data_IF_116874400007
#
_entry.id   IF_116874400007
#
_cell.length_a   1.000
_cell.length_b   1.000
_cell.length_c   1.000
_cell.angle_alpha   90.00
_cell.angle_beta   90.00
_cell.angle_gamma   90.00
#
_symmetry.space_group_name_H-M   'P 1'
#
loop_
_entity.id
_entity.type
_entity.pdbx_description
1 polymer ?
#
# COMPACT_ATOMS: atom_id res chain seq x y z
N UNK A 1 -37.23 4.78 12.53
CA UNK A 1 -36.47 3.14 11.75
C UNK A 1 -35.03 4.25 12.20
N UNK A 2 -34.07 4.10 12.91
CA UNK A 2 -32.86 4.60 13.49
C UNK A 2 -32.02 4.16 12.31
N UNK A 3 -31.63 5.16 11.58
CA UNK A 3 -30.51 4.93 10.70
C UNK A 3 -29.25 5.04 11.19
N UNK A 4 -28.14 3.96 11.42
CA UNK A 4 -26.83 3.47 11.54
C UNK A 4 -25.83 4.35 10.81
N UNK A 5 -25.23 5.29 11.35
CA UNK A 5 -23.82 5.46 10.70
C UNK A 5 -22.85 4.74 10.36
N UNK A 6 -22.53 4.11 9.08
CA UNK A 6 -21.19 2.87 9.24
C UNK A 6 -20.11 3.55 9.76
N UNK A 7 -19.15 2.46 10.21
CA UNK A 7 -18.03 2.73 11.06
C UNK A 7 -17.32 3.45 10.36
N UNK A 8 -16.72 4.77 11.37
CA UNK A 8 -15.67 5.68 10.80
C UNK A 8 -14.62 4.46 10.61
N UNK A 9 -14.38 4.95 9.12
CA UNK A 9 -12.69 4.02 9.06
C UNK A 9 -11.32 5.16 9.56
N UNK A 10 -10.92 4.82 10.42
CA UNK A 10 -9.70 5.18 10.96
C UNK A 10 -8.87 5.68 10.14
N UNK A 11 -9.11 6.91 10.14
CA UNK A 11 -8.31 8.22 9.80
C UNK A 11 -7.07 7.96 10.59
N UNK A 12 -6.16 7.11 10.03
CA UNK A 12 -4.71 6.90 10.50
C UNK A 12 -4.45 8.34 10.08
N UNK A 13 -4.32 8.91 10.97
CA UNK A 13 -3.23 10.73 11.44
C UNK A 13 -2.41 10.16 9.78
N UNK A 14 -2.87 10.40 9.14
CA UNK A 14 -1.64 10.98 7.32
C UNK A 14 -0.50 11.97 8.36
N UNK A 15 0.86 11.30 9.11
CA UNK A 15 2.03 11.80 8.60
C UNK A 15 1.70 12.50 7.31
N UNK A 16 2.64 13.87 7.37
CA UNK A 16 2.39 14.75 6.41
C UNK A 16 3.49 14.40 5.30
N UNK A 17 3.03 14.04 4.05
CA UNK A 17 3.64 13.11 3.09
C UNK A 17 5.06 13.74 2.57
N UNK A 18 5.95 13.17 3.21
CA UNK A 18 7.27 13.68 3.07
C UNK A 18 7.75 12.68 1.47
N UNK A 19 7.37 14.08 0.67
CA UNK A 19 7.67 14.07 -1.33
C UNK A 19 9.24 13.41 -1.25
N UNK A 20 9.60 12.75 -1.49
CA UNK A 20 11.05 12.19 -1.91
C UNK A 20 11.56 12.63 -3.18
N UNK A 21 12.71 13.54 -3.53
CA UNK A 21 13.01 13.93 -4.85
C UNK A 21 14.16 13.57 -5.07
N UNK A 22 14.65 13.56 -6.62
CA UNK A 22 16.59 13.18 -6.84
C UNK A 22 17.14 11.99 -5.64
N UNK A 23 18.57 11.89 -5.47
CA UNK A 23 18.98 10.79 -5.06
C UNK A 23 18.27 10.31 -3.98
N UNK A 24 17.45 10.74 -3.23
CA UNK A 24 16.83 10.58 -2.17
C UNK A 24 15.61 9.05 -2.66
N UNK A 25 14.79 9.88 -3.31
CA UNK A 25 13.76 8.84 -3.88
C UNK A 25 14.23 7.65 -4.62
N UNK A 26 15.35 7.83 -5.33
CA UNK A 26 16.10 6.51 -5.91
C UNK A 26 16.62 5.42 -4.76
N UNK A 27 17.07 6.25 -3.50
CA UNK A 27 17.60 5.07 -2.38
C UNK A 27 16.60 4.28 -1.82
N UNK A 28 15.33 5.34 -1.90
CA UNK A 28 14.21 4.59 -1.06
C UNK A 28 13.53 3.42 -1.80
N UNK A 29 13.81 3.75 -3.56
CA UNK A 29 12.74 2.75 -4.31
C UNK A 29 13.86 1.47 -4.26
N UNK A 30 14.79 1.81 -4.10
CA UNK A 30 16.29 0.94 -4.17
C UNK A 30 15.87 -0.02 -3.09
N UNK A 31 15.79 1.14 -1.70
CA UNK A 31 15.89 -0.28 -0.85
C UNK A 31 14.56 -1.12 -0.75
N UNK A 32 13.55 -0.35 -1.26
CA UNK A 32 11.93 -0.72 -1.75
C UNK A 32 12.05 -1.94 -2.60
N UNK A 33 12.79 -2.08 -3.41
CA UNK A 33 12.88 -3.31 -4.31
C UNK A 33 13.59 -4.53 -3.74
N UNK A 34 14.71 -3.77 -3.11
CA UNK A 34 15.48 -5.06 -2.01
C UNK A 34 14.52 -5.76 -1.33
N UNK A 35 13.79 -4.61 -0.62
CA UNK A 35 13.03 -5.47 0.28
C UNK A 35 11.36 -5.96 0.18
N UNK A 36 11.18 -6.49 -1.47
CA UNK A 36 10.30 -6.77 -1.85
C UNK A 36 10.69 -8.24 -2.94
N UNK A 37 12.29 -7.56 -3.39
CA UNK A 37 13.17 -9.21 -3.85
C UNK A 37 13.35 -9.93 -3.33
N UNK A 38 13.54 -9.38 -1.53
CA UNK A 38 14.58 -10.74 -0.68
C UNK A 38 13.23 -12.03 -0.50
N UNK A 39 12.25 -12.34 -0.30
CA UNK A 39 11.35 -13.45 -0.51
C UNK A 39 10.14 -13.70 -0.93
N UNK A 40 9.47 -14.30 -1.60
CA UNK A 40 8.37 -14.48 -2.52
C UNK A 40 7.19 -14.20 -1.10
N UNK A 41 7.42 -14.21 0.13
CA UNK A 41 6.03 -14.21 1.55
C UNK A 41 6.74 -11.95 1.54
N UNK A 42 7.63 -11.54 1.04
CA UNK A 42 7.47 -10.39 1.31
C UNK A 42 6.90 -9.37 0.58
N UNK A 43 7.65 -10.46 -1.06
CA UNK A 43 6.89 -9.55 -2.16
C UNK A 43 4.95 -9.51 -2.09
N UNK A 44 4.51 -10.88 -1.60
CA UNK A 44 3.05 -11.32 -1.15
C UNK A 44 2.48 -9.71 -0.80
N UNK A 45 3.48 -9.71 0.35
CA UNK A 45 2.75 -8.74 1.38
C UNK A 45 3.13 -7.00 1.12
N UNK A 46 4.17 -6.98 0.55
CA UNK A 46 3.94 -5.68 -0.12
C UNK A 46 3.37 -5.21 -1.27
N UNK A 47 2.57 -6.47 -2.18
CA UNK A 47 1.73 -6.12 -3.29
C UNK A 47 0.37 -6.13 -2.68
N UNK A 48 0.37 -6.61 -1.31
CA UNK A 48 -1.01 -6.28 -0.22
C UNK A 48 -1.04 -4.75 0.14
N UNK A 49 0.04 -4.65 0.64
CA UNK A 49 0.64 -2.78 1.62
C UNK A 49 0.09 -1.98 0.26
N UNK A 50 0.83 -1.94 -1.24
CA UNK A 50 0.24 -1.35 -2.20
C UNK A 50 -1.34 -1.03 -2.68
N UNK A 51 -1.95 -2.27 -2.47
CA UNK A 51 -3.27 -2.32 -3.15
C UNK A 51 -3.50 -3.33 -4.15
N UNK A 52 -2.37 -3.92 -4.87
CA UNK A 52 -2.57 -4.34 -6.37
C UNK A 52 -3.07 -5.86 -5.53
N UNK A 53 -2.61 -6.40 -4.35
CA UNK A 53 -3.19 -7.67 -4.08
C UNK A 53 -4.21 -7.61 -3.32
N UNK A 54 -5.03 -8.60 -3.08
CA UNK A 54 -6.44 -8.24 -1.88
C UNK A 54 -5.74 -9.54 -1.01
N UNK A 55 -6.57 -9.28 0.14
CA UNK A 55 -6.43 -9.89 1.07
C UNK A 55 -6.76 -11.38 0.82
N UNK A 56 -7.56 -12.24 0.06
CA UNK A 56 -7.57 -13.50 -0.58
C UNK A 56 -6.59 -14.08 -1.56
N UNK A 57 -5.56 -12.76 -1.77
CA UNK A 57 -4.65 -13.13 -2.56
C UNK A 57 -4.53 -12.74 -4.06
N UNK A 58 -5.57 -12.16 -4.55
CA UNK A 58 -6.28 -12.59 -5.96
C UNK A 58 -5.77 -11.03 -6.24
N UNK A 59 -5.67 -10.36 -7.09
CA UNK A 59 -5.51 -9.43 -8.48
C UNK A 59 -6.28 -8.67 -8.01
N UNK A 60 -6.09 -7.32 -7.64
CA UNK A 60 -7.20 -6.14 -7.47
C UNK A 60 -7.18 -5.47 -8.99
N UNK A 61 -8.55 -5.46 -9.30
CA UNK A 61 -8.73 -4.59 -10.70
C UNK A 61 -9.15 -3.12 -10.33
N UNK A 62 -7.39 -2.20 -10.47
CA UNK A 62 -7.33 -1.29 -9.98
C UNK A 62 -7.81 -0.11 -11.07
N UNK A 63 -7.51 -0.61 -12.86
CA UNK A 63 -8.63 0.08 -13.05
C UNK A 63 -10.11 -0.54 -13.45
N UNK A 64 -11.13 0.57 -13.04
CA UNK A 64 -12.35 0.32 -13.39
C UNK A 64 -12.69 1.59 -15.08
N UNK A 65 -13.03 0.36 -15.80
CA UNK A 65 -13.60 1.06 -17.26
C UNK A 65 -14.78 1.98 -17.14
#
# INVERSE_FOLDING_TARGET
MKRQAPPELATAAASPLRMLTGQALLDDMEAFRKEVTATPETAREALRRIGVLGKDGRLKRLIHD
#
